data_IF_740463633430
#
_entry.id   IF_740463633430
#
_cell.length_a   1.000
_cell.length_b   1.000
_cell.length_c   1.000
_cell.angle_alpha   90.00
_cell.angle_beta   90.00
_cell.angle_gamma   90.00
#
_symmetry.space_group_name_H-M   'P 1'
#
loop_
_entity.id
_entity.type
_entity.pdbx_description
1 polymer ?
#
# COMPACT_ATOMS: atom_id res chain seq x y z
N UNK A 1 -11.74 35.62 -16.36
CA UNK A 1 -12.34 34.29 -15.24
C UNK A 1 -11.27 33.14 -15.03
N UNK A 2 -11.00 33.25 -13.39
CA UNK A 2 -10.05 32.24 -13.25
C UNK A 2 -10.36 32.88 -11.25
N UNK A 3 -10.97 31.29 -11.27
CA UNK A 3 -11.83 31.68 -9.46
C UNK A 3 -10.41 31.47 -8.97
N UNK A 4 -10.32 32.22 -8.07
CA UNK A 4 -8.88 32.41 -6.67
C UNK A 4 -10.22 31.91 -5.32
N UNK A 5 -9.90 31.18 -5.30
CA UNK A 5 -10.15 30.46 -3.76
C UNK A 5 -9.29 31.67 -2.94
N UNK A 6 -10.48 32.06 -1.87
CA UNK A 6 -9.89 33.43 -1.12
C UNK A 6 -9.93 32.52 0.16
N UNK A 7 -8.36 31.73 0.66
CA UNK A 7 -8.39 31.59 1.91
C UNK A 7 -8.43 32.50 2.64
N UNK A 8 -9.64 32.69 3.85
CA UNK A 8 -9.28 33.71 5.17
C UNK A 8 -8.21 33.33 5.92
N UNK A 9 -7.35 33.67 6.26
CA UNK A 9 -6.45 33.92 7.09
C UNK A 9 -7.14 34.70 8.70
N UNK A 10 -7.29 33.51 9.09
CA UNK A 10 -7.62 34.15 10.53
C UNK A 10 -8.18 32.58 11.34
N UNK A 11 -6.90 32.35 12.00
CA UNK A 11 -6.88 31.02 13.11
C UNK A 11 -7.42 31.87 14.29
N UNK A 12 -8.78 31.87 14.54
CA UNK A 12 -9.61 31.85 15.69
C UNK A 12 -10.22 30.27 15.89
N UNK A 13 -9.47 29.30 16.69
CA UNK A 13 -9.86 28.33 17.37
C UNK A 13 -10.76 28.45 18.50
N UNK A 14 -12.35 28.40 18.11
CA UNK A 14 -13.32 28.09 19.00
C UNK A 14 -13.52 27.00 19.90
N UNK A 15 -13.76 27.27 21.40
CA UNK A 15 -12.86 25.94 22.17
C UNK A 15 -13.85 24.98 22.19
N UNK A 16 -15.13 24.83 21.37
CA UNK A 16 -16.51 24.26 21.84
C UNK A 16 -16.76 23.76 20.62
N UNK A 17 -15.88 24.12 19.30
CA UNK A 17 -16.07 23.40 18.08
C UNK A 17 -15.08 21.64 18.59
N UNK A 18 -15.17 21.12 19.48
CA UNK A 18 -14.30 20.18 19.83
C UNK A 18 -15.03 18.89 18.46
N UNK A 19 -16.57 18.65 18.34
CA UNK A 19 -17.09 17.88 17.96
C UNK A 19 -16.36 18.07 16.30
N UNK A 20 -16.38 19.08 15.81
CA UNK A 20 -15.73 19.58 14.17
C UNK A 20 -14.10 19.02 14.09
N UNK A 21 -13.29 19.74 15.57
CA UNK A 21 -11.47 18.97 15.26
C UNK A 21 -11.52 17.23 15.30
N UNK A 22 -12.80 16.91 15.81
CA UNK A 22 -12.91 15.61 16.16
C UNK A 22 -13.24 14.70 15.19
N UNK A 23 -14.12 15.02 14.16
CA UNK A 23 -14.18 14.87 12.61
C UNK A 23 -13.15 15.01 11.67
N UNK A 24 -12.66 16.44 12.10
CA UNK A 24 -11.57 16.57 10.88
C UNK A 24 -10.15 15.57 10.98
N UNK A 25 -10.04 15.03 11.72
CA UNK A 25 -9.27 13.86 12.16
C UNK A 25 -9.45 12.73 12.03
N UNK A 26 -10.65 12.47 11.44
CA UNK A 26 -10.83 10.96 11.14
C UNK A 26 -10.62 10.81 9.32
N UNK A 27 -10.45 12.20 8.52
CA UNK A 27 -9.40 11.01 7.13
C UNK A 27 -8.12 11.71 7.22
N UNK A 28 -7.24 11.19 6.39
CA UNK A 28 -7.30 10.25 5.17
C UNK A 28 -5.84 9.04 5.41
N UNK A 29 -6.05 8.36 6.13
CA UNK A 29 -5.25 6.87 6.39
C UNK A 29 -5.39 5.88 6.10
N UNK A 30 -6.22 5.50 4.84
CA UNK A 30 -6.87 4.50 4.80
C UNK A 30 -6.00 3.01 4.52
N UNK A 31 -5.46 1.89 5.21
CA UNK A 31 -4.89 0.40 4.85
C UNK A 31 -6.07 0.22 3.68
N UNK A 32 -5.37 -0.07 2.51
CA UNK A 32 -5.72 -1.23 1.51
C UNK A 32 -4.61 -2.94 1.63
N UNK A 33 -5.88 -3.48 1.64
CA UNK A 33 -4.41 -4.64 1.25
C UNK A 33 -5.05 -5.30 -0.63
N UNK A 34 -3.65 -4.89 -1.40
CA UNK A 34 -3.81 -5.19 -2.30
C UNK A 34 -2.36 -6.79 -2.76
N UNK A 35 -2.79 -7.48 -3.39
CA UNK A 35 -2.36 -9.04 -3.97
C UNK A 35 -0.86 -7.77 -4.92
N UNK A 36 0.20 -8.32 -4.62
CA UNK A 36 1.72 -7.80 -5.73
C UNK A 36 2.18 -9.12 -5.87
N UNK A 37 2.76 -9.21 -7.32
CA UNK A 37 3.26 -10.43 -7.66
C UNK A 37 4.83 -10.46 -7.90
N UNK A 38 5.35 -10.88 -7.01
CA UNK A 38 6.87 -11.21 -7.34
C UNK A 38 7.13 -12.67 -8.15
N UNK A 39 7.71 -11.74 -9.25
CA UNK A 39 8.45 -12.84 -10.47
C UNK A 39 9.69 -13.53 -10.50
N UNK A 40 10.14 -14.45 -10.54
CA UNK A 40 11.75 -15.04 -10.13
C UNK A 40 11.64 -16.36 -10.84
N UNK A 41 12.14 -16.40 -12.00
CA UNK A 41 12.78 -17.59 -12.93
C UNK A 41 11.37 -18.44 -13.62
N UNK A 42 10.88 -19.11 -13.44
CA UNK A 42 9.78 -20.15 -13.76
C UNK A 42 8.63 -19.55 -12.42
N UNK A 43 8.95 -18.88 -11.39
CA UNK A 43 8.17 -18.87 -10.70
C UNK A 43 7.46 -17.30 -10.54
N UNK A 44 5.99 -17.34 -10.09
CA UNK A 44 5.22 -16.46 -9.29
C UNK A 44 4.66 -16.62 -8.26
N UNK A 45 5.29 -15.80 -6.95
CA UNK A 45 4.05 -15.41 -5.69
C UNK A 45 3.07 -14.42 -6.08
N UNK A 46 2.26 -14.46 -5.53
CA UNK A 46 0.85 -13.50 -5.22
C UNK A 46 1.14 -13.49 -3.54
N UNK A 47 1.03 -11.91 -3.07
CA UNK A 47 1.56 -11.45 -1.88
C UNK A 47 0.77 -10.83 -1.77
N UNK A 48 -0.50 -10.55 -0.63
CA UNK A 48 -0.88 -9.79 -0.30
C UNK A 48 -0.24 -8.67 0.84
N UNK A 49 -0.17 -6.96 0.57
CA UNK A 49 0.52 -6.37 1.11
C UNK A 49 -0.46 -5.49 1.42
N UNK A 50 -0.03 -4.82 2.53
CA UNK A 50 -1.00 -3.50 3.09
C UNK A 50 -0.37 -2.43 2.58
N UNK A 51 -1.15 -1.07 2.31
CA UNK A 51 -0.45 -0.53 1.25
C UNK A 51 -1.60 0.97 2.26
N UNK A 52 -1.14 1.96 2.28
CA UNK A 52 -1.16 3.20 3.21
C UNK A 52 -1.94 4.24 2.09
N UNK A 53 -2.98 4.53 2.22
CA UNK A 53 -3.35 5.84 1.18
C UNK A 53 -3.67 6.83 2.18
N UNK A 54 -3.01 7.84 1.71
CA UNK A 54 -3.01 9.27 1.88
C UNK A 54 -3.51 10.25 0.85
N UNK A 55 -3.91 11.75 1.31
CA UNK A 55 -4.57 12.43 0.37
C UNK A 55 -3.03 13.20 -0.70
N UNK A 56 -1.64 12.61 -0.18
CA UNK A 56 -0.57 13.71 -0.83
C UNK A 56 -0.75 12.71 -2.11
N UNK A 57 0.42 13.57 -2.89
CA UNK A 57 0.70 13.14 -4.54
C UNK A 57 1.53 11.61 -4.82
N UNK A 58 2.06 11.24 -3.36
CA UNK A 58 3.02 10.03 -3.30
C UNK A 58 1.71 9.13 -2.71
N UNK A 59 1.12 9.03 -2.45
CA UNK A 59 0.12 7.68 -2.20
C UNK A 59 -0.04 6.79 -3.45
N UNK A 60 0.01 5.31 -3.50
CA UNK A 60 -0.11 4.96 -2.39
C UNK A 60 1.33 4.85 -1.62
N UNK A 61 1.45 4.43 0.12
CA UNK A 61 2.86 4.16 0.30
C UNK A 61 2.62 2.44 0.57
N UNK A 62 3.82 1.22 0.42
CA UNK A 62 3.93 0.50 1.13
C UNK A 62 4.87 0.28 2.58
N UNK A 63 4.11 -0.23 3.12
CA UNK A 63 4.69 -0.36 4.66
C UNK A 63 6.24 -0.63 4.80
N UNK A 64 6.54 -0.64 5.66
CA UNK A 64 8.00 -1.37 5.59
C UNK A 64 8.28 -2.80 6.33
N UNK A 65 7.04 -3.27 6.59
CA UNK A 65 7.35 -4.63 7.14
C UNK A 65 7.09 -5.15 5.56
N UNK A 66 5.79 -4.86 4.88
CA UNK A 66 5.55 -5.44 3.59
C UNK A 66 6.60 -5.11 2.49
N UNK A 67 7.23 -4.41 2.60
CA UNK A 67 8.58 -4.59 1.88
C UNK A 67 9.43 -4.73 1.74
N UNK A 68 9.73 -5.72 3.23
CA UNK A 68 10.80 -7.02 3.80
C UNK A 68 9.85 -7.95 3.55
N UNK A 69 8.67 -8.47 3.30
CA UNK A 69 8.21 -9.34 3.05
C UNK A 69 8.27 -9.55 1.64
N UNK A 70 8.01 -8.72 0.67
CA UNK A 70 8.36 -9.03 -0.43
C UNK A 70 9.85 -9.56 -0.97
N UNK A 71 10.76 -8.19 -0.45
CA UNK A 71 11.82 -8.90 -0.53
C UNK A 71 12.67 -10.49 -0.44
N UNK A 72 11.42 -11.07 1.25
CA UNK A 72 11.76 -12.04 1.49
C UNK A 72 11.36 -13.30 0.80
N UNK A 73 10.50 -13.13 -0.35
CA UNK A 73 9.49 -13.91 -1.04
C UNK A 73 10.55 -13.55 -2.35
N UNK A 74 11.06 -12.27 -3.01
CA UNK A 74 11.80 -12.61 -4.06
C UNK A 74 12.97 -13.42 -3.79
N UNK A 75 13.93 -13.41 -2.19
CA UNK A 75 14.75 -14.21 -2.31
C UNK A 75 14.68 -15.80 -2.49
N UNK A 76 13.53 -15.91 -1.60
CA UNK A 76 13.02 -17.36 -1.80
C UNK A 76 13.39 -17.93 -2.50
N UNK A 77 11.52 -17.12 -3.87
CA UNK A 77 11.65 -17.52 -4.76
C UNK A 77 12.96 -17.96 -6.23
N UNK A 78 14.20 -16.84 -5.92
CA UNK A 78 15.27 -16.98 -6.45
C UNK A 78 16.23 -18.01 -6.09
N UNK A 79 16.75 -18.11 -5.42
CA UNK A 79 16.99 -19.70 -3.97
C UNK A 79 16.25 -21.06 -4.63
N UNK A 80 14.98 -20.92 -5.35
CA UNK A 80 13.68 -22.19 -5.52
C UNK A 80 13.62 -22.86 -4.17
N UNK A 81 13.81 -22.12 -3.04
CA UNK A 81 12.92 -22.28 -1.80
C UNK A 81 11.38 -22.03 -1.73
N UNK A 82 10.80 -22.85 -2.47
CA UNK A 82 9.31 -22.46 -3.13
C UNK A 82 8.45 -22.84 -1.11
N UNK A 83 8.67 -23.64 -0.56
CA UNK A 83 8.27 -23.79 1.01
C UNK A 83 8.42 -22.54 1.39
N UNK A 84 9.18 -21.57 1.77
CA UNK A 84 9.84 -20.60 2.31
C UNK A 84 8.34 -19.22 1.74
N UNK A 85 8.87 -19.17 0.37
CA UNK A 85 7.98 -18.62 -0.32
C UNK A 85 6.37 -18.86 0.05
N UNK A 86 5.83 -19.97 -0.02
CA UNK A 86 4.52 -20.62 0.13
C UNK A 86 4.17 -20.13 1.01
N UNK A 87 4.75 -19.66 2.46
CA UNK A 87 4.51 -19.24 3.80
C UNK A 87 4.15 -18.12 3.72
N UNK A 88 4.42 -17.43 3.18
CA UNK A 88 4.31 -15.73 2.84
C UNK A 88 3.51 -14.87 1.44
N UNK A 89 2.82 -16.02 0.95
CA UNK A 89 1.75 -15.54 -0.11
C UNK A 89 1.90 -17.23 -1.14
N UNK A 90 0.99 -16.95 -1.85
CA UNK A 90 0.73 -18.05 -3.27
C UNK A 90 1.74 -17.89 -4.47
N UNK A 91 1.99 -19.05 -3.90
CA UNK A 91 3.47 -19.57 -5.02
C UNK A 91 2.69 -19.93 -6.16
N UNK A 92 3.07 -19.92 -7.46
CA UNK A 92 2.62 -20.08 -8.94
C UNK A 92 3.86 -20.54 -9.40
N UNK A 93 3.47 -21.61 -10.67
CA UNK A 93 4.39 -22.48 -11.65
C UNK A 93 3.91 -21.26 -13.06
N UNK A 94 4.85 -20.73 -13.98
CA UNK A 94 4.53 -19.38 -15.04
C UNK A 94 4.30 -21.24 -15.97
N UNK A 95 3.34 -21.16 -16.62
CA UNK A 95 3.26 -22.15 -17.99
C UNK A 95 3.05 -21.27 -19.07
N UNK A 96 4.09 -20.97 -19.74
CA UNK A 96 3.66 -20.06 -21.37
C UNK A 96 2.48 -21.25 -22.09
N UNK A 97 1.52 -20.12 -22.23
CA UNK A 97 0.14 -20.08 -23.47
C UNK A 97 0.87 -20.15 -25.06
N UNK A 98 0.87 -21.09 -25.30
CA UNK A 98 1.40 -20.85 -27.03
C UNK A 98 -0.25 -20.35 -27.98
N UNK A 99 0.48 -19.38 -28.73
CA UNK A 99 -0.68 -18.49 -29.23
C UNK A 99 -0.56 -19.25 -31.21
#
# INVERSE_FOLDING_TARGET
MKTRFLFPDTLFLDPFDVIADIHYHRGMEQTLVRAKLVHEGEYVAEVDVALIITDDEWSPYLSLLDAYKLDDVRQALRQGDIEAAAKLGRVYKLIPVAV
#
